data_IF_398697102335
#
_entry.id   IF_398697102335
#
_cell.length_a   1.000
_cell.length_b   1.000
_cell.length_c   1.000
_cell.angle_alpha   90.00
_cell.angle_beta   90.00
_cell.angle_gamma   90.00
#
_symmetry.space_group_name_H-M   'P 1'
#
loop_
_entity.id
_entity.type
_entity.pdbx_description
1 polymer ?
#
# COMPACT_ATOMS: atom_id res chain seq x y z
N UNK A 1 -39.23 12.91 30.43
CA UNK A 1 -39.23 11.62 29.84
C UNK A 1 -39.39 12.29 27.79
N UNK A 2 -38.19 13.14 27.74
CA UNK A 2 -38.44 12.59 26.22
C UNK A 2 -36.61 13.44 25.53
N UNK A 3 -36.14 12.22 24.90
CA UNK A 3 -34.79 12.67 24.84
C UNK A 3 -34.15 11.89 23.38
N UNK A 4 -34.66 13.09 22.79
CA UNK A 4 -34.15 13.06 21.27
C UNK A 4 -33.18 11.93 20.99
N UNK A 5 -33.32 10.47 20.23
CA UNK A 5 -32.66 9.84 19.77
C UNK A 5 -32.45 10.56 18.72
N UNK A 6 -30.89 11.37 18.45
CA UNK A 6 -30.74 11.83 17.08
C UNK A 6 -30.31 10.56 16.15
N UNK A 7 -31.51 9.90 15.30
CA UNK A 7 -30.87 9.23 14.19
C UNK A 7 -29.72 9.43 13.57
N UNK A 8 -28.96 8.54 13.31
CA UNK A 8 -28.48 8.81 12.76
C UNK A 8 -28.32 9.03 11.17
N UNK A 9 -27.24 10.04 10.77
CA UNK A 9 -27.69 11.06 8.96
C UNK A 9 -26.97 10.26 8.63
N UNK A 10 -25.88 9.27 8.76
CA UNK A 10 -25.27 8.30 8.15
C UNK A 10 -26.28 7.33 6.94
N UNK A 11 -26.21 7.70 5.19
CA UNK A 11 -26.87 7.21 4.56
C UNK A 11 -26.67 5.32 4.80
N UNK A 12 -27.91 4.63 4.98
CA UNK A 12 -28.15 3.53 5.40
C UNK A 12 -26.92 2.41 4.57
N UNK A 13 -26.57 1.80 4.92
CA UNK A 13 -25.21 0.88 4.36
C UNK A 13 -23.62 1.71 4.45
N UNK A 14 -23.41 2.31 5.13
CA UNK A 14 -22.43 3.37 4.86
C UNK A 14 -21.66 2.76 6.76
N UNK A 15 -20.27 2.16 6.68
CA UNK A 15 -19.71 1.63 7.97
C UNK A 15 -19.35 2.75 8.49
N UNK A 16 -19.85 2.69 10.02
CA UNK A 16 -19.28 4.06 11.04
C UNK A 16 -17.61 3.85 11.36
N UNK A 17 -16.83 4.64 10.67
CA UNK A 17 -15.70 4.24 11.10
C UNK A 17 -15.18 4.66 11.92
N UNK A 18 -14.32 4.03 13.03
CA UNK A 18 -13.90 4.75 14.05
C UNK A 18 -13.47 6.05 13.60
N UNK A 19 -13.28 7.11 14.91
CA UNK A 19 -12.35 8.18 15.29
C UNK A 19 -10.62 8.22 15.58
N UNK A 20 -9.95 8.49 14.74
CA UNK A 20 -8.26 8.27 14.74
C UNK A 20 -7.59 8.38 16.14
N UNK A 21 -8.32 9.63 17.06
CA UNK A 21 -8.47 9.52 18.38
C UNK A 21 -9.08 8.44 19.66
N UNK A 22 -10.04 7.93 19.28
CA UNK A 22 -10.36 6.94 19.82
C UNK A 22 -9.67 5.13 19.44
N UNK A 23 -9.40 5.62 17.85
CA UNK A 23 -8.78 4.50 17.77
C UNK A 23 -6.99 4.57 18.10
N UNK A 24 -6.51 5.89 18.50
CA UNK A 24 -5.00 5.54 18.98
C UNK A 24 -5.59 5.04 20.78
N UNK A 25 -6.30 5.14 21.20
CA UNK A 25 -6.86 5.16 22.60
C UNK A 25 -6.94 3.89 23.13
N UNK A 26 -7.61 3.49 21.88
CA UNK A 26 -7.81 1.97 21.52
C UNK A 26 -6.45 0.43 21.55
N UNK A 27 -5.34 0.94 20.74
CA UNK A 27 -3.91 0.48 20.54
C UNK A 27 -3.85 0.99 22.16
N UNK A 28 -3.23 1.83 22.40
CA UNK A 28 -2.64 2.20 23.44
C UNK A 28 -3.49 1.04 24.91
N UNK A 29 -4.46 1.32 25.08
CA UNK A 29 -5.12 0.25 26.09
C UNK A 29 -4.44 -1.47 25.66
N UNK A 30 -5.10 -1.81 24.33
CA UNK A 30 -4.38 -3.23 23.47
C UNK A 30 -2.86 -3.44 23.67
N UNK A 31 -2.18 -1.90 24.07
CA UNK A 31 -0.61 -1.95 23.85
C UNK A 31 -0.46 -2.68 25.34
N UNK A 32 -0.63 -1.61 26.37
CA UNK A 32 -0.94 -1.71 27.77
C UNK A 32 -1.36 -3.64 28.21
N UNK A 33 -2.17 -3.82 28.25
CA UNK A 33 -3.11 -5.27 28.20
C UNK A 33 -1.93 -6.39 27.65
N UNK A 34 -1.79 -6.06 26.52
CA UNK A 34 -0.65 -7.29 26.06
C UNK A 34 0.98 -7.19 26.98
N UNK A 35 0.93 -6.07 27.19
CA UNK A 35 2.32 -5.59 28.14
C UNK A 35 2.07 -7.35 29.70
N UNK A 36 1.01 -6.63 30.23
CA UNK A 36 0.19 -7.34 31.12
C UNK A 36 -0.02 -8.49 31.80
N UNK A 37 -0.98 -8.99 30.31
CA UNK A 37 -0.93 -10.26 30.06
C UNK A 37 -0.38 -11.48 29.20
N UNK A 38 1.27 -10.67 28.61
CA UNK A 38 2.06 -11.27 27.91
C UNK A 38 0.87 -12.22 26.85
N UNK A 39 -0.03 -11.39 26.13
CA UNK A 39 -1.15 -11.33 24.75
C UNK A 39 0.12 -11.01 23.40
N UNK A 40 -0.01 -12.21 22.68
CA UNK A 40 0.27 -11.54 21.11
C UNK A 40 -0.46 -10.45 20.39
N UNK A 41 0.66 -9.41 20.56
CA UNK A 41 -0.31 -8.16 19.32
C UNK A 41 -0.48 -8.50 18.63
N UNK A 42 -0.97 -8.08 17.15
CA UNK A 42 -1.59 -8.28 15.95
C UNK A 42 -0.60 -8.94 15.42
N UNK A 43 0.23 -8.14 15.00
CA UNK A 43 1.15 -8.68 14.29
C UNK A 43 1.83 -9.63 14.82
N UNK A 44 2.19 -10.61 16.17
CA UNK A 44 2.57 -11.80 16.93
C UNK A 44 1.51 -13.19 16.14
N UNK A 45 0.70 -12.70 15.49
CA UNK A 45 -0.19 -13.29 14.75
C UNK A 45 0.00 -14.07 13.23
N UNK A 46 1.39 -12.74 12.84
CA UNK A 46 1.83 -13.14 11.30
C UNK A 46 3.07 -13.95 11.16
N UNK A 47 2.96 -14.81 10.29
CA UNK A 47 4.01 -15.11 9.87
C UNK A 47 5.51 -14.31 11.06
N UNK A 48 6.07 -15.14 10.92
CA UNK A 48 7.95 -14.78 11.37
C UNK A 48 8.12 -13.85 10.23
N UNK A 49 8.27 -14.60 9.01
CA UNK A 49 9.36 -13.69 7.89
C UNK A 49 8.10 -12.49 7.50
N UNK A 50 6.78 -12.56 7.33
CA UNK A 50 6.04 -11.18 7.01
C UNK A 50 6.32 -9.95 8.47
N UNK A 51 6.13 -10.57 9.46
CA UNK A 51 6.48 -9.60 11.26
C UNK A 51 8.03 -9.00 10.99
N UNK A 52 9.01 -9.66 10.82
CA UNK A 52 10.42 -8.99 10.32
C UNK A 52 10.34 -7.90 9.16
N UNK A 53 9.34 -8.41 7.74
CA UNK A 53 9.50 -7.24 7.19
C UNK A 53 8.77 -6.07 7.48
N UNK A 54 7.78 -6.18 8.09
CA UNK A 54 7.52 -5.43 8.83
C UNK A 54 7.56 -4.31 9.81
N UNK A 55 8.34 -5.13 10.46
CA UNK A 55 8.92 -4.35 11.52
C UNK A 55 10.19 -3.49 11.24
N UNK A 56 11.16 -3.73 10.47
CA UNK A 56 11.61 -2.96 9.74
C UNK A 56 11.15 -1.61 9.19
N UNK A 57 10.13 -1.89 8.46
CA UNK A 57 9.69 -0.50 8.43
C UNK A 57 9.04 0.75 9.32
N UNK A 58 8.91 0.38 10.63
CA UNK A 58 8.82 0.71 12.21
C UNK A 58 10.29 1.75 12.36
N UNK A 59 11.31 1.24 12.23
CA UNK A 59 12.74 1.68 12.66
C UNK A 59 12.97 3.26 12.00
N UNK A 60 12.05 3.11 11.12
CA UNK A 60 12.27 4.92 10.62
C UNK A 60 11.06 5.77 11.35
N UNK A 61 11.86 6.71 11.56
CA UNK A 61 11.13 8.40 12.02
C UNK A 61 9.67 8.71 11.80
N UNK A 62 9.18 7.84 10.19
CA UNK A 62 7.79 8.59 10.17
C UNK A 62 6.82 7.16 10.35
N UNK A 63 7.30 6.46 11.07
CA UNK A 63 6.40 4.74 10.85
C UNK A 63 5.88 4.31 9.83
N UNK A 64 5.11 3.53 9.07
CA UNK A 64 5.12 2.10 8.09
C UNK A 64 4.37 3.00 7.25
N UNK A 65 4.77 3.20 5.95
CA UNK A 65 3.88 3.93 4.85
C UNK A 65 3.18 2.69 4.15
N UNK A 66 1.76 2.85 3.66
CA UNK A 66 0.71 2.40 3.33
C UNK A 66 1.85 1.38 2.37
N UNK A 67 2.96 1.97 1.42
CA UNK A 67 3.26 1.03 0.17
C UNK A 67 4.15 -0.38 0.67
N UNK A 68 4.98 0.31 1.35
CA UNK A 68 5.96 -0.51 2.03
C UNK A 68 4.86 -1.75 2.76
N UNK A 69 4.05 -1.25 3.60
CA UNK A 69 3.31 -2.29 3.77
C UNK A 69 2.29 -3.06 2.86
N UNK A 70 2.01 -2.57 1.99
CA UNK A 70 1.09 -3.66 1.04
C UNK A 70 2.09 -4.27 -0.02
N UNK A 71 3.58 -3.79 0.01
CA UNK A 71 4.56 -4.31 -0.76
C UNK A 71 4.85 -5.76 -0.23
N UNK A 72 5.13 -5.44 1.02
CA UNK A 72 5.29 -6.88 1.69
C UNK A 72 4.44 -7.80 1.55
N UNK A 73 3.13 -7.31 1.76
CA UNK A 73 1.97 -7.97 1.75
C UNK A 73 2.02 -8.80 0.66
N UNK A 74 2.23 -8.58 -0.56
CA UNK A 74 2.69 -8.77 -2.19
C UNK A 74 3.38 -9.73 -2.38
N UNK A 75 4.72 -9.59 -1.48
CA UNK A 75 6.09 -10.37 -1.14
C UNK A 75 5.79 -12.05 -0.76
N UNK A 76 4.65 -11.15 0.08
CA UNK A 76 4.76 -12.83 1.09
C UNK A 76 3.27 -13.29 0.91
N UNK A 77 2.70 -12.98 -0.15
CA UNK A 77 1.31 -13.53 -0.99
C UNK A 77 0.49 -13.58 0.32
N UNK A 78 0.41 -12.67 1.44
CA UNK A 78 -0.52 -12.54 2.57
C UNK A 78 -1.63 -11.09 2.66
N UNK A 79 -2.65 -12.10 2.87
CA UNK A 79 -3.40 -11.29 2.72
C UNK A 79 -3.96 -10.63 4.31
N UNK A 80 -3.83 -9.19 4.60
CA UNK A 80 -3.84 -8.74 5.61
C UNK A 80 -5.20 -7.04 5.93
N UNK A 81 -5.56 -7.37 6.82
CA UNK A 81 -6.03 -5.71 7.12
C UNK A 81 -5.00 -4.17 7.12
N UNK A 82 -5.21 -3.19 6.60
CA UNK A 82 -4.46 -2.28 6.97
C UNK A 82 -5.40 -0.97 7.96
N UNK A 83 -5.55 -0.50 8.92
CA UNK A 83 -6.09 0.18 9.25
C UNK A 83 -5.32 1.73 8.87
N UNK A 84 -6.04 2.46 8.18
CA UNK A 84 -5.49 3.50 7.87
C UNK A 84 -6.00 4.74 8.68
N UNK A 85 -4.81 6.03 8.67
CA UNK A 85 -5.90 7.23 9.34
C UNK A 85 -5.85 7.78 7.87
N UNK A 86 -7.27 8.14 7.43
CA UNK A 86 -7.35 8.90 6.68
C UNK A 86 -8.23 10.64 7.22
N UNK A 87 -7.67 11.41 7.45
CA UNK A 87 -8.02 12.35 8.08
C UNK A 87 -8.00 12.53 9.84
N UNK A 88 -9.25 12.46 10.13
CA UNK A 88 -9.84 12.08 11.37
C UNK A 88 -10.60 10.84 11.75
N UNK A 89 -10.63 9.93 10.28
CA UNK A 89 -11.53 8.65 10.51
C UNK A 89 -10.00 7.77 9.99
N UNK A 90 -10.22 6.10 10.77
CA UNK A 90 -9.43 5.23 10.50
C UNK A 90 -10.33 4.16 9.66
N UNK A 91 -9.69 3.90 8.57
CA UNK A 91 -10.58 3.26 7.54
C UNK A 91 -9.44 1.86 7.10
N UNK A 92 -10.38 0.83 7.40
CA UNK A 92 -9.93 -0.79 7.78
C UNK A 92 -9.96 -1.36 6.29
N UNK A 93 -8.51 -1.01 5.42
CA UNK A 93 -8.19 -1.25 3.98
C UNK A 93 -7.51 -2.97 4.03
N UNK A 94 -8.44 -3.84 3.66
CA UNK A 94 -8.39 -5.38 3.53
C UNK A 94 -7.29 -5.72 2.12
N UNK A 95 -6.56 -6.00 2.11
CA UNK A 95 -6.18 -6.70 0.72
C UNK A 95 -5.74 -8.10 0.80
N UNK A 96 -6.41 -8.67 -0.71
CA UNK A 96 -6.26 -9.58 -0.94
C UNK A 96 -5.58 -10.02 -2.12
N UNK A 97 -4.13 -10.64 -2.36
CA UNK A 97 -2.86 -10.19 -2.48
C UNK A 97 -3.61 -11.20 -3.73
N UNK A 98 -4.16 -12.86 -3.36
CA UNK A 98 -3.81 -13.99 -4.68
C UNK A 98 -4.95 -13.58 -5.66
N UNK A 99 -6.18 -12.74 -5.06
CA UNK A 99 -7.30 -12.25 -6.20
C UNK A 99 -7.20 -10.85 -6.75
N UNK A 100 -6.08 -10.27 -6.16
CA UNK A 100 -6.01 -8.90 -6.65
C UNK A 100 -6.71 -8.20 -6.43
N UNK A 101 -7.54 -8.18 -5.14
CA UNK A 101 -8.44 -7.42 -4.63
C UNK A 101 -8.38 -6.37 -3.30
N UNK A 102 -9.13 -5.63 -3.36
CA UNK A 102 -9.55 -4.64 -1.85
C UNK A 102 -10.17 -4.32 -1.49
N UNK A 103 -10.49 -4.61 0.03
CA UNK A 103 -12.07 -4.97 0.28
C UNK A 103 -11.90 -2.90 1.42
N UNK A 104 -12.44 -2.07 0.75
CA UNK A 104 -12.54 -0.48 1.24
C UNK A 104 -13.75 0.12 1.88
N UNK A 105 -14.10 0.20 3.02
CA UNK A 105 -15.49 0.62 3.37
C UNK A 105 -15.73 1.97 3.08
N UNK A 106 -14.67 2.98 2.83
CA UNK A 106 -14.84 4.17 2.01
C UNK A 106 -15.17 3.98 0.76
N UNK A 107 -15.65 4.62 0.09
CA UNK A 107 -15.78 4.96 -1.46
C UNK A 107 -13.88 5.13 -1.82
N UNK A 108 -13.65 3.93 -2.86
CA UNK A 108 -12.18 4.05 -2.89
C UNK A 108 -12.00 5.44 -3.86
N UNK A 109 -12.66 5.84 -4.62
CA UNK A 109 -12.23 7.37 -5.23
C UNK A 109 -12.33 8.58 -4.15
N UNK A 110 -13.14 8.41 -3.12
CA UNK A 110 -12.79 9.47 -1.86
C UNK A 110 -11.49 9.42 -1.69
N UNK A 111 -10.80 7.68 -0.88
CA UNK A 111 -9.71 7.85 -0.28
C UNK A 111 -8.46 7.99 -1.27
N UNK A 112 -8.66 7.81 -2.78
CA UNK A 112 -7.61 8.30 -3.42
C UNK A 112 -7.54 9.96 -3.88
N UNK A 113 -8.86 10.68 -3.93
CA UNK A 113 -8.94 12.00 -3.95
C UNK A 113 -8.20 12.98 -2.79
N UNK A 114 -8.58 12.15 -1.84
CA UNK A 114 -9.18 13.19 -0.87
C UNK A 114 -7.53 13.02 0.22
N UNK A 115 -7.36 11.73 0.31
CA UNK A 115 -6.79 11.18 1.94
C UNK A 115 -5.18 10.46 1.42
N UNK A 116 -5.07 10.05 0.12
CA UNK A 116 -3.61 9.23 -0.39
C UNK A 116 -2.43 9.87 -0.14
N UNK A 117 -2.53 11.59 -0.24
CA UNK A 117 -1.60 12.03 0.25
C UNK A 117 -0.99 12.24 1.47
N UNK A 118 -1.82 11.95 2.24
CA UNK A 118 -1.84 11.73 3.88
C UNK A 118 -1.64 10.68 4.58
N UNK A 119 -2.03 9.92 4.59
CA UNK A 119 -2.41 8.46 4.68
C UNK A 119 -1.61 7.97 5.46
N UNK A 120 -1.68 7.39 7.09
CA UNK A 120 -0.58 6.46 7.51
C UNK A 120 -1.31 5.52 8.02
N UNK A 121 -0.50 4.68 8.36
CA UNK A 121 -0.75 3.41 9.04
C UNK A 121 -0.77 3.57 10.13
N UNK A 122 -1.99 3.05 10.97
CA UNK A 122 -2.25 2.96 12.48
C UNK A 122 -1.64 1.49 13.11
N UNK A 123 -2.31 0.73 12.17
CA UNK A 123 -2.06 -0.73 13.18
C UNK A 123 -2.31 -1.80 11.61
N UNK A 124 -1.76 -3.13 11.69
CA UNK A 124 -1.68 -4.28 10.57
C UNK A 124 -2.23 -5.18 11.31
N UNK A 125 -3.07 -6.47 10.75
CA UNK A 125 -3.30 -7.29 11.43
C UNK A 125 -4.29 -8.63 10.31
N UNK A 126 -3.87 -9.79 10.87
CA UNK A 126 -4.85 -11.27 9.67
C UNK A 126 -6.27 -10.65 9.28
N UNK A 127 -6.59 -10.30 8.03
CA UNK A 127 -7.57 -10.30 7.96
C UNK A 127 -8.95 -11.79 8.32
N UNK A 128 -10.23 -11.77 9.34
CA UNK A 128 -11.32 -12.40 9.32
C UNK A 128 -11.42 -12.79 8.00
N UNK A 129 -12.08 -11.37 7.02
CA UNK A 129 -12.23 -11.42 6.04
C UNK A 129 -12.45 -12.16 4.91
N UNK A 130 -12.91 -12.86 4.26
CA UNK A 130 -12.87 -13.79 2.71
C UNK A 130 -13.19 -12.56 1.51
N UNK A 131 -12.48 -13.05 0.74
CA UNK A 131 -12.30 -12.85 -0.78
C UNK A 131 -13.92 -12.95 -1.52
N UNK A 132 -14.50 -12.12 -2.17
CA UNK A 132 -15.61 -12.70 -2.95
C UNK A 132 -15.77 -14.11 -3.66
N UNK A 133 -16.73 -14.95 -3.65
CA UNK A 133 -16.39 -16.54 -4.06
C UNK A 133 -15.99 -17.48 -3.21
N UNK A 134 -15.14 -16.96 -2.17
CA UNK A 134 -14.95 -17.87 -0.80
C UNK A 134 -16.16 -18.71 -0.33
N UNK A 135 -16.10 -20.05 0.23
CA UNK A 135 -17.04 -20.82 0.39
C UNK A 135 -17.63 -20.56 1.40
N UNK A 136 -16.78 -19.33 2.90
CA UNK A 136 -17.39 -18.75 3.92
C UNK A 136 -17.51 -17.60 4.02
N UNK A 137 -19.03 -17.48 3.21
CA UNK A 137 -20.14 -16.95 2.58
C UNK A 137 -20.38 -15.61 3.64
N UNK A 138 -20.46 -16.09 4.92
CA UNK A 138 -20.79 -15.62 6.52
C UNK A 138 -19.29 -14.59 6.37
N UNK A 139 -18.28 -14.74 6.49
CA UNK A 139 -17.06 -13.85 6.33
C UNK A 139 -16.26 -13.06 4.78
N UNK A 140 -17.53 -12.99 3.84
CA UNK A 140 -17.27 -12.31 2.62
C UNK A 140 -17.93 -10.79 3.05
N UNK A 141 -17.65 -9.86 2.60
CA UNK A 141 -18.36 -8.20 2.90
C UNK A 141 -19.36 -8.26 1.63
N UNK A 142 -19.55 -6.96 1.75
CA UNK A 142 -20.37 -6.40 0.36
C UNK A 142 -19.79 -6.24 -1.22
N UNK A 143 -20.20 -6.61 -1.63
CA UNK A 143 -19.77 -6.76 -3.02
C UNK A 143 -19.31 -5.30 -3.85
N UNK A 144 -19.77 -4.52 -3.44
CA UNK A 144 -19.46 -2.72 -4.04
C UNK A 144 -18.06 -2.46 -2.75
N UNK A 145 -17.97 -2.67 -1.84
CA UNK A 145 -16.82 -2.63 -1.25
C UNK A 145 -15.53 -3.30 -1.71
N UNK A 146 -15.40 -3.99 -2.66
CA UNK A 146 -14.17 -4.94 -3.45
C UNK A 146 -14.05 -4.15 -4.59
N UNK A 147 -12.68 -3.82 -4.85
CA UNK A 147 -12.30 -3.08 -5.65
C UNK A 147 -11.03 -3.75 -6.35
N UNK A 148 -10.49 -3.44 -7.81
CA UNK A 148 -9.18 -4.11 -7.79
C UNK A 148 -7.98 -3.11 -7.37
N UNK A 149 -6.87 -3.81 -6.69
CA UNK A 149 -6.09 -3.70 -5.86
C UNK A 149 -4.89 -3.19 -6.93
N UNK A 150 -4.82 -3.10 -8.36
CA UNK A 150 -3.98 -3.02 -9.38
C UNK A 150 -3.96 -1.38 -9.26
N UNK A 151 -5.24 -0.63 -9.92
CA UNK A 151 -5.54 1.00 -10.08
C UNK A 151 -5.18 1.13 -8.84
N UNK A 152 -5.32 1.03 -7.34
CA UNK A 152 -4.93 1.78 -5.95
C UNK A 152 -3.22 1.56 -5.79
N UNK A 153 -2.54 0.47 -5.97
CA UNK A 153 -1.39 0.64 -5.81
C UNK A 153 -0.74 1.56 -6.90
N UNK A 154 -1.08 1.77 -7.94
CA UNK A 154 -0.40 2.64 -8.87
C UNK A 154 -0.39 4.20 -8.63
N UNK A 155 -2.23 4.62 -7.85
CA UNK A 155 -2.38 5.89 -6.97
C UNK A 155 -1.45 5.81 -5.87
N UNK A 156 -1.81 4.95 -5.27
CA UNK A 156 -0.97 4.86 -4.03
C UNK A 156 0.66 5.23 -4.34
N UNK A 157 1.14 4.44 -5.33
CA UNK A 157 2.98 4.88 -5.31
C UNK A 157 3.18 6.70 -6.38
N UNK A 158 2.12 6.58 -7.28
CA UNK A 158 1.96 7.81 -7.99
C UNK A 158 1.80 8.96 -6.61
N UNK A 159 1.14 9.01 -5.82
CA UNK A 159 0.54 10.20 -4.91
C UNK A 159 0.81 9.66 -3.92
N UNK A 160 1.12 8.94 -3.10
CA UNK A 160 1.46 8.62 -1.66
C UNK A 160 2.31 9.24 -1.05
N UNK A 161 2.29 9.32 0.45
CA UNK A 161 3.15 9.69 1.38
C UNK A 161 4.95 9.54 0.61
N UNK A 162 5.42 8.26 0.23
CA UNK A 162 6.57 7.74 0.01
C UNK A 162 7.23 8.46 -1.86
N UNK A 163 8.04 9.23 -1.74
CA UNK A 163 8.80 9.49 -2.76
C UNK A 163 9.93 9.34 -2.86
N UNK A 164 10.44 8.24 -2.03
CA UNK A 164 11.57 7.38 -2.31
C UNK A 164 11.45 6.25 -2.89
N UNK A 165 12.31 5.58 -3.71
CA UNK A 165 12.41 3.90 -3.70
C UNK A 165 11.93 3.12 -2.67
N UNK A 166 10.96 2.15 -3.00
CA UNK A 166 10.97 0.90 -1.89
C UNK A 166 12.02 0.58 -1.67
N UNK A 167 12.76 -0.11 -0.40
CA UNK A 167 13.70 -0.29 0.16
C UNK A 167 14.41 -1.71 -0.75
N UNK A 168 13.12 -2.88 -1.24
CA UNK A 168 13.77 -3.56 -1.65
C UNK A 168 14.21 -3.61 -3.75
N UNK A 169 13.80 -2.20 -4.24
CA UNK A 169 14.29 -2.29 -5.41
C UNK A 169 15.82 -0.86 -4.89
N UNK A 170 15.75 -0.12 -4.05
CA UNK A 170 16.79 0.70 -3.33
C UNK A 170 17.86 0.09 -3.22
N UNK A 171 19.05 1.28 -3.86
CA UNK A 171 20.40 0.75 -3.82
C UNK A 171 20.79 1.33 -5.88
N UNK A 172 21.98 0.89 -5.81
CA UNK A 172 22.51 0.35 -7.34
C UNK A 172 22.15 0.01 -7.64
N UNK A 173 21.87 -0.13 -9.11
CA UNK A 173 21.02 -0.30 -9.42
C UNK A 173 20.64 0.39 -10.86
N UNK A 174 20.09 -0.78 -12.22
CA UNK A 174 19.74 -0.45 -13.44
C UNK A 174 17.96 -1.14 -13.75
N UNK A 175 17.09 -0.66 -14.05
CA UNK A 175 15.94 -0.74 -14.52
C UNK A 175 15.22 -1.19 -15.50
N UNK A 176 14.47 -2.16 -15.52
CA UNK A 176 13.90 -2.34 -16.85
C UNK A 176 12.30 -2.89 -16.85
N UNK A 177 11.49 -2.16 -17.84
CA UNK A 177 9.84 -2.64 -17.52
C UNK A 177 10.21 -4.02 -18.31
N UNK A 178 9.42 -5.00 -17.72
CA UNK A 178 9.20 -6.44 -18.04
C UNK A 178 8.14 -6.55 -19.39
N UNK A 179 8.58 -6.89 -20.41
CA UNK A 179 7.63 -7.40 -21.64
C UNK A 179 6.16 -7.85 -21.27
N UNK A 180 5.96 -8.18 -20.49
CA UNK A 180 4.52 -9.20 -19.93
C UNK A 180 3.74 -7.92 -19.05
N UNK A 181 4.18 -6.56 -18.87
CA UNK A 181 3.31 -5.88 -18.45
C UNK A 181 2.41 -5.32 -19.04
N UNK A 182 1.13 -5.12 -18.61
CA UNK A 182 -0.13 -5.07 -18.77
C UNK A 182 -0.20 -3.66 -18.50
N UNK A 183 -0.49 -2.57 -19.41
CA UNK A 183 -0.47 -1.10 -19.06
C UNK A 183 -2.26 -0.33 -19.14
N UNK A 184 -2.92 -1.38 -19.73
CA UNK A 184 -4.12 -1.38 -20.02
C UNK A 184 -4.82 -0.25 -19.01
N UNK A 185 -5.06 -1.36 -17.74
CA UNK A 185 -5.84 -1.33 -16.29
C UNK A 185 -5.12 -0.12 -15.56
N UNK A 186 -4.31 0.82 -16.03
CA UNK A 186 -3.16 1.66 -14.93
C UNK A 186 -3.96 2.83 -15.92
N UNK A 187 -3.93 3.70 -14.73
CA UNK A 187 -3.99 5.15 -14.65
C UNK A 187 -2.86 6.02 -15.21
N UNK A 188 -2.42 5.60 -16.40
CA UNK A 188 -0.59 6.05 -16.80
C UNK A 188 -1.30 7.44 -17.91
N UNK A 189 -0.31 8.16 -17.93
CA UNK A 189 -0.35 9.29 -18.55
C UNK A 189 0.56 9.59 -19.59
N UNK A 190 0.76 9.87 -20.34
CA UNK A 190 1.77 10.16 -22.21
C UNK A 190 3.40 9.83 -21.53
N UNK A 191 3.28 10.60 -20.20
CA UNK A 191 4.93 10.60 -19.77
C UNK A 191 5.21 9.41 -19.08
N UNK A 192 4.23 8.57 -18.29
CA UNK A 192 4.57 7.32 -17.99
C UNK A 192 4.65 6.32 -18.95
N UNK A 193 4.03 6.24 -20.50
CA UNK A 193 3.93 5.65 -21.39
C UNK A 193 4.85 5.76 -21.56
N UNK A 194 5.82 7.18 -22.45
CA UNK A 194 6.87 7.05 -23.15
C UNK A 194 8.24 6.50 -21.70
N UNK A 195 8.01 6.57 -20.87
CA UNK A 195 9.39 6.05 -19.82
C UNK A 195 9.03 4.69 -19.90
N UNK A 196 8.21 4.24 -19.89
CA UNK A 196 7.55 2.60 -19.82
C UNK A 196 8.38 1.88 -21.43
N UNK A 197 7.90 2.28 -22.41
CA UNK A 197 7.80 2.15 -23.59
C UNK A 197 9.73 2.18 -23.59
N UNK A 198 10.44 2.97 -23.45
CA UNK A 198 12.31 3.58 -23.45
C UNK A 198 12.46 2.53 -22.19
N UNK A 199 11.97 2.46 -20.86
CA UNK A 199 12.62 1.59 -20.14
C UNK A 199 12.16 -0.35 -20.58
N UNK A 200 11.67 -0.52 -21.85
CA UNK A 200 11.16 -1.92 -21.97
C UNK A 200 12.46 -1.77 -23.07
N UNK A 201 12.42 -1.21 -23.62
CA UNK A 201 14.06 -1.40 -24.87
C UNK A 201 14.91 -1.48 -24.33
N UNK A 202 15.75 -0.17 -23.53
CA UNK A 202 17.04 -0.23 -22.40
C UNK A 202 16.81 -0.26 -20.93
N UNK A 203 17.67 -1.01 -20.28
CA UNK A 203 17.56 -0.54 -18.76
C UNK A 203 18.14 0.77 -18.43
N UNK A 204 17.71 1.07 -17.50
CA UNK A 204 18.50 2.42 -17.16
C UNK A 204 18.46 2.29 -15.97
N UNK A 205 19.61 3.46 -15.12
CA UNK A 205 19.58 3.72 -13.39
C UNK A 205 18.46 4.81 -12.95
N UNK A 206 18.61 5.24 -11.83
CA UNK A 206 17.46 5.90 -11.66
C UNK A 206 17.70 7.69 -11.66
N UNK A 207 18.75 7.98 -11.90
CA UNK A 207 19.97 8.99 -12.13
C UNK A 207 19.51 9.30 -13.68
N UNK A 208 19.83 8.72 -14.18
CA UNK A 208 19.30 8.40 -15.71
C UNK A 208 17.94 8.55 -16.18
N UNK A 209 17.40 8.33 -15.43
CA UNK A 209 15.32 7.96 -15.44
C UNK A 209 14.89 9.43 -15.30
N UNK A 210 15.84 10.04 -13.78
CA UNK A 210 15.34 10.98 -13.81
C UNK A 210 16.07 12.54 -14.22
N UNK A 211 16.76 12.19 -15.24
CA UNK A 211 17.35 13.01 -16.40
C UNK A 211 16.30 12.94 -17.89
N UNK A 212 15.68 12.14 -17.39
CA UNK A 212 14.23 12.68 -18.87
C UNK A 212 13.67 13.70 -18.77
N UNK A 213 12.93 13.87 -20.10
CA UNK A 213 11.97 15.06 -19.73
C UNK A 213 10.82 14.61 -18.97
N UNK A 214 10.05 15.69 -18.41
CA UNK A 214 9.16 16.24 -17.51
C UNK A 214 9.04 15.04 -15.84
N UNK A 215 10.38 14.36 -15.95
CA UNK A 215 11.15 13.70 -14.60
C UNK A 215 11.86 14.07 -13.70
N UNK A 216 11.75 13.92 -12.26
CA UNK A 216 12.24 14.64 -11.56
C UNK A 216 12.94 13.00 -10.56
N UNK A 217 13.90 13.17 -9.72
CA UNK A 217 14.04 11.91 -9.27
C UNK A 217 12.85 11.05 -8.00
N UNK A 218 12.04 12.07 -7.41
CA UNK A 218 11.13 11.91 -7.09
C UNK A 218 9.94 10.80 -7.56
N UNK A 219 9.48 11.85 -9.01
CA UNK A 219 8.69 11.31 -10.06
C UNK A 219 9.13 10.15 -10.41
N UNK A 220 10.56 9.98 -10.68
CA UNK A 220 10.97 8.48 -11.65
C UNK A 220 11.39 7.34 -10.11
N UNK A 221 11.46 7.65 -9.07
CA UNK A 221 11.21 6.89 -7.81
C UNK A 221 9.90 6.48 -7.83
N UNK A 222 9.00 7.06 -7.53
CA UNK A 222 7.24 6.76 -7.50
C UNK A 222 6.60 5.80 -8.72
N UNK A 223 7.48 5.69 -10.50
CA UNK A 223 7.08 5.47 -11.29
C UNK A 223 7.78 3.89 -11.14
N UNK A 224 9.03 3.76 -10.78
CA UNK A 224 10.05 2.84 -10.26
C UNK A 224 9.02 1.65 -9.49
N UNK A 225 8.11 2.58 -8.05
CA UNK A 225 7.67 2.18 -7.22
C UNK A 225 6.42 1.01 -7.78
N UNK A 226 5.87 2.06 -8.33
CA UNK A 226 4.40 1.87 -9.47
C UNK A 226 5.12 0.37 -10.39
N UNK A 227 5.59 0.65 -11.12
CA UNK A 227 6.19 -0.47 -12.08
C UNK A 227 6.40 -1.78 -10.65
N UNK A 228 7.08 -1.71 -9.67
CA UNK A 228 7.66 -3.18 -9.25
C UNK A 228 5.87 -3.52 -8.63
N UNK A 229 5.17 -2.88 -7.84
CA UNK A 229 3.86 -3.51 -7.22
C UNK A 229 3.01 -4.21 -8.27
N UNK A 230 3.41 -3.59 -9.78
CA UNK A 230 2.51 -4.50 -10.61
C UNK A 230 3.03 -5.76 -11.33
N UNK A 231 4.54 -6.01 -10.51
CA UNK A 231 5.45 -6.98 -10.96
C UNK A 231 6.16 -7.12 -12.52
N UNK A 232 5.88 -5.45 -12.71
CA UNK A 232 6.37 -4.95 -14.17
C UNK A 232 8.13 -4.42 -14.30
N UNK A 233 8.69 -4.66 -13.09
CA UNK A 233 9.93 -3.69 -13.19
C UNK A 233 10.99 -4.87 -13.06
N UNK A 234 11.87 -5.58 -13.67
CA UNK A 234 13.40 -5.79 -13.56
C UNK A 234 14.09 -5.31 -13.10
N UNK A 235 14.67 -5.26 -11.88
CA UNK A 235 15.96 -4.58 -11.37
C UNK A 235 17.27 -5.70 -11.46
N UNK A 236 18.42 -5.25 -12.07
CA UNK A 236 19.38 -5.82 -11.79
C UNK A 236 20.44 -4.72 -11.68
N UNK A 237 21.63 -5.71 -10.48
CA UNK A 237 22.04 -5.04 -9.22
C UNK A 237 23.99 -5.45 -10.13
N UNK A 238 23.76 -6.21 -10.78
CA UNK A 238 25.28 -6.46 -11.25
C UNK A 238 26.07 -6.28 -12.37
N UNK A 239 24.77 -5.05 -12.93
CA UNK A 239 25.02 -4.32 -14.38
C UNK A 239 26.24 -2.93 -14.42
N UNK A 240 26.93 -3.45 -15.10
CA UNK A 240 27.96 -2.49 -14.92
C UNK A 240 27.73 -1.25 -14.70
N UNK A 241 26.45 -0.58 -15.64
CA UNK A 241 26.40 0.52 -14.68
C UNK A 241 25.60 0.85 -13.40
N UNK A 242 25.07 -0.76 -13.02
CA UNK A 242 24.57 -0.16 -11.53
C UNK A 242 25.66 -0.21 -10.39
N UNK A 243 26.65 -0.79 -10.76
CA UNK A 243 28.52 -1.22 -10.03
C UNK A 243 28.79 0.61 -10.09
N UNK A 244 28.81 0.89 -11.54
CA UNK A 244 29.24 2.45 -11.45
C UNK A 244 28.65 3.55 -10.63
N UNK A 245 27.17 3.06 -10.39
CA UNK A 245 26.24 4.44 -9.69
C UNK A 245 26.43 3.80 -8.43
N UNK A 246 27.52 3.06 -7.81
CA UNK A 246 27.32 2.53 -6.32
C UNK A 246 28.72 3.26 -5.99
N UNK A 247 29.35 4.05 -7.05
CA UNK A 247 30.64 4.47 -6.71
C UNK A 247 30.71 5.98 -6.09
N UNK A 248 29.58 7.10 -6.97
CA UNK A 248 29.44 8.21 -6.78
C UNK A 248 28.41 8.71 -6.02
#
# INVERSE_FOLDING_TARGET
>A
MHGDLFDSTIPFGEPELMRASSYRRYLEQLGREATLTGASTGLALLSPSLQADLLRFEEGDSGSEAIEVIAACLRHAASLTIHLQCGDRVVPLTVFTRERLVHCPMGLGELVERHLGDVRVMHVEPTPLRPPGDPEQAWVGASHLYHPLTPLLWELAMRGPRGDLLPEISGPAVYRVAPVLETAELPITSVHKAVIERLRLQPASLVEIAGWPELDRERASRLLNGLYLQAGLIVSRSHPDAVRAGWA
#
